data_IF_373161458969
#
_entry.id   IF_373161458969
#
_cell.length_a   1.000
_cell.length_b   1.000
_cell.length_c   1.000
_cell.angle_alpha   90.00
_cell.angle_beta   90.00
_cell.angle_gamma   90.00
#
_symmetry.space_group_name_H-M   'P 1'
#
loop_
_entity.id
_entity.type
_entity.pdbx_description
1 polymer ?
#
# COMPACT_ATOMS: atom_id res chain seq x y z
N UNK A 1 -8.76 21.24 7.19
CA UNK A 1 -8.26 20.30 7.83
C UNK A 1 -7.68 19.45 7.03
N UNK A 2 -5.86 19.35 7.12
CA UNK A 2 -5.26 18.36 6.84
C UNK A 2 -5.58 17.04 6.09
N UNK A 3 -6.32 16.36 5.06
CA UNK A 3 -6.68 14.76 5.40
C UNK A 3 -5.28 13.83 5.31
N UNK A 4 -5.03 13.43 6.22
CA UNK A 4 -3.79 12.40 5.81
C UNK A 4 -3.66 11.61 7.32
N UNK A 5 -3.12 10.07 6.92
CA UNK A 5 -2.65 9.40 7.63
C UNK A 5 -0.97 8.98 7.83
N UNK A 6 -1.11 8.22 9.12
CA UNK A 6 0.26 7.24 9.74
C UNK A 6 -0.22 6.17 10.40
N UNK A 7 0.34 4.88 9.23
CA UNK A 7 0.02 3.14 9.67
C UNK A 7 1.85 2.69 10.09
N UNK A 8 1.79 2.23 11.07
CA UNK A 8 2.70 1.23 11.01
C UNK A 8 3.39 -0.13 12.09
N UNK A 9 4.00 -0.91 11.32
CA UNK A 9 3.99 -2.14 11.90
C UNK A 9 5.45 -2.51 12.13
N UNK A 10 5.69 -3.13 13.56
CA UNK A 10 6.84 -4.12 13.63
C UNK A 10 7.35 -5.25 13.29
N UNK A 11 8.21 -5.72 12.15
CA UNK A 11 8.37 -6.95 11.26
C UNK A 11 9.65 -7.69 12.10
N UNK A 12 9.63 -8.95 12.14
CA UNK A 12 10.40 -9.34 12.93
C UNK A 12 11.39 -10.05 12.09
N UNK A 13 11.79 -8.79 10.95
CA UNK A 13 13.21 -9.38 10.14
C UNK A 13 14.15 -8.39 9.98
N UNK A 14 15.18 -8.57 9.35
CA UNK A 14 16.30 -7.66 9.23
C UNK A 14 15.27 -6.16 8.11
N UNK A 15 16.18 -5.46 8.06
CA UNK A 15 15.32 -4.06 7.15
C UNK A 15 15.72 -4.39 6.23
N UNK A 16 16.74 -4.92 5.69
CA UNK A 16 17.07 -4.80 3.85
C UNK A 16 16.20 -6.09 3.25
N UNK A 17 15.78 -7.32 4.00
CA UNK A 17 14.53 -8.24 4.09
C UNK A 17 13.33 -7.46 3.44
N UNK A 18 12.97 -7.03 4.42
CA UNK A 18 11.92 -6.22 4.48
C UNK A 18 11.37 -4.86 3.52
N UNK A 19 12.78 -4.52 3.38
CA UNK A 19 12.92 -3.50 1.80
C UNK A 19 12.40 -4.19 0.73
N UNK A 20 13.44 -5.10 0.59
CA UNK A 20 12.83 -6.00 -0.62
C UNK A 20 11.62 -6.78 -0.54
N UNK A 21 10.94 -7.18 0.01
CA UNK A 21 9.80 -7.56 0.08
C UNK A 21 8.66 -6.78 -0.01
N UNK A 22 8.76 -5.27 -0.35
CA UNK A 22 8.09 -4.37 -0.96
C UNK A 22 8.52 -4.26 -2.59
N UNK A 23 9.67 -3.89 -2.85
CA UNK A 23 10.37 -3.29 -3.70
C UNK A 23 10.33 -4.16 -4.96
N UNK A 24 10.79 -5.68 -4.72
CA UNK A 24 10.66 -6.46 -5.30
C UNK A 24 9.17 -7.23 -5.73
N UNK A 25 9.07 -6.77 -7.11
CA UNK A 25 7.36 -7.26 -7.41
C UNK A 25 7.34 -8.73 -7.46
N UNK A 26 7.83 -9.47 -7.61
CA UNK A 26 7.20 -10.99 -7.02
C UNK A 26 7.53 -11.44 -5.16
N UNK A 27 8.07 -10.85 -4.71
CA UNK A 27 7.61 -10.88 -3.29
C UNK A 27 6.64 -10.03 -3.30
N UNK A 28 5.93 -9.15 -3.62
CA UNK A 28 5.09 -7.86 -2.80
C UNK A 28 3.84 -8.68 -3.56
N UNK A 29 3.87 -9.31 -4.89
CA UNK A 29 2.48 -9.98 -5.39
C UNK A 29 2.21 -11.51 -4.26
N UNK A 30 2.72 -12.34 -3.69
CA UNK A 30 2.85 -13.01 -3.00
C UNK A 30 1.70 -12.52 -1.60
N UNK A 31 1.85 -11.08 -1.18
CA UNK A 31 1.17 -11.27 0.02
C UNK A 31 0.10 -9.78 -0.10
N UNK A 32 0.70 -8.91 -1.36
CA UNK A 32 -0.25 -7.68 -1.47
C UNK A 32 -1.25 -7.32 -3.09
N UNK A 33 -0.10 -7.55 -3.76
CA UNK A 33 -0.15 -7.13 -4.75
C UNK A 33 -0.95 -8.38 -5.94
N UNK A 34 -1.74 -9.31 -5.55
CA UNK A 34 -2.20 -10.58 -5.73
C UNK A 34 -2.73 -10.63 -6.81
N UNK A 35 -3.09 -10.06 -7.63
CA UNK A 35 -3.55 -9.76 -9.00
C UNK A 35 -1.92 -10.14 -9.94
N UNK A 36 -1.44 -9.40 -8.88
CA UNK A 36 -0.10 -9.48 -10.32
C UNK A 36 0.75 -7.66 -9.69
N UNK A 37 1.99 -7.68 -9.89
CA UNK A 37 2.80 -6.28 -9.56
C UNK A 37 4.13 -6.43 -11.11
N UNK A 38 3.74 -5.52 -12.02
CA UNK A 38 5.06 -5.25 -13.10
C UNK A 38 5.69 -4.41 -12.43
N UNK A 39 7.34 -4.47 -12.27
CA UNK A 39 8.36 -3.41 -12.51
C UNK A 39 8.52 -3.28 -10.78
N UNK A 40 9.82 -3.42 -10.95
CA UNK A 40 10.61 -3.10 -9.41
C UNK A 40 10.27 -1.39 -8.93
N UNK A 41 10.58 -1.54 -7.55
CA UNK A 41 10.19 -0.01 -7.12
C UNK A 41 11.63 0.34 -6.83
N UNK A 42 11.67 1.76 -8.20
CA UNK A 42 13.01 2.27 -8.47
C UNK A 42 12.30 3.48 -8.72
N UNK A 43 13.49 4.66 -8.50
CA UNK A 43 13.58 5.98 -8.48
C UNK A 43 13.17 6.48 -9.95
N UNK A 44 11.78 6.88 -10.44
CA UNK A 44 11.67 7.77 -11.65
C UNK A 44 10.84 6.26 -12.69
N UNK A 45 10.50 4.74 -11.97
CA UNK A 45 9.80 4.48 -12.45
C UNK A 45 8.43 4.48 -12.24
N UNK A 46 7.55 3.73 -13.30
CA UNK A 46 5.75 4.07 -13.62
C UNK A 46 5.91 2.00 -13.45
N UNK A 47 5.26 1.37 -12.68
CA UNK A 47 5.09 0.15 -12.18
C UNK A 47 3.63 -0.10 -12.14
N UNK A 48 3.55 -1.02 -12.27
CA UNK A 48 1.81 -1.55 -12.37
C UNK A 48 1.54 -2.74 -11.28
N UNK A 49 0.45 -2.35 -10.37
CA UNK A 49 0.00 -3.30 -9.66
C UNK A 49 -1.37 -3.58 -9.74
N UNK A 50 -2.01 -4.56 -9.18
CA UNK A 50 -3.20 -5.54 -9.51
C UNK A 50 -3.20 -6.37 -8.50
N UNK A 51 -4.94 -6.65 -7.76
CA UNK A 51 -5.34 -7.45 -7.00
C UNK A 51 -6.41 -8.43 -7.09
N UNK A 52 -6.03 -9.43 -6.47
CA UNK A 52 -7.24 -10.79 -7.47
C UNK A 52 -8.15 -10.20 -6.95
N UNK A 53 -8.83 -9.47 -5.44
CA UNK A 53 -10.29 -9.21 -4.98
C UNK A 53 -10.58 -8.32 -5.43
N UNK A 54 -9.55 -7.09 -5.98
CA UNK A 54 -9.73 -5.65 -6.84
C UNK A 54 -9.80 -6.07 -7.92
N UNK A 55 -9.61 -6.71 -9.07
CA UNK A 55 -9.03 -6.91 -10.35
C UNK A 55 -9.64 -5.87 -11.24
N UNK A 56 -8.33 -4.89 -11.75
CA UNK A 56 -8.23 -3.85 -12.45
C UNK A 56 -6.71 -3.74 -12.54
N UNK A 57 -5.58 -3.27 -13.00
CA UNK A 57 -4.06 -3.13 -13.19
C UNK A 57 -4.14 -1.60 -13.11
N UNK A 58 -3.17 -0.88 -12.29
CA UNK A 58 -3.20 0.13 -12.10
C UNK A 58 -2.00 1.10 -12.35
N UNK A 59 -1.22 2.40 -12.87
CA UNK A 59 -0.05 2.24 -12.62
C UNK A 59 -0.14 3.25 -11.32
N UNK A 60 1.74 2.88 -11.10
CA UNK A 60 1.45 3.54 -9.72
C UNK A 60 3.01 4.40 -9.69
N UNK A 61 3.71 5.62 -10.28
CA UNK A 61 4.68 6.28 -10.23
C UNK A 61 5.71 6.39 -8.71
N UNK A 62 6.97 6.28 -9.20
CA UNK A 62 7.97 5.87 -8.01
C UNK A 62 9.06 7.31 -8.07
N UNK A 63 8.48 7.79 -7.30
CA UNK A 63 8.91 9.24 -6.77
C UNK A 63 10.54 9.23 -6.64
N UNK A 64 10.82 8.18 -5.06
CA UNK A 64 12.10 8.03 -4.80
C UNK A 64 11.65 6.88 -3.99
N UNK A 65 13.57 6.01 -4.33
CA UNK A 65 13.64 5.03 -3.53
C UNK A 65 14.89 5.08 -2.65
N UNK A 66 14.86 5.48 -1.63
CA UNK A 66 16.23 4.86 -0.88
C UNK A 66 16.27 3.47 -0.15
N UNK A 67 17.26 3.06 -0.66
CA UNK A 67 17.41 1.59 -0.35
C UNK A 67 17.61 1.30 1.35
N UNK A 68 16.50 0.44 1.47
CA UNK A 68 16.51 0.09 3.29
C UNK A 68 15.80 1.28 4.07
N UNK A 69 15.83 2.17 3.16
CA UNK A 69 15.04 3.41 4.29
C UNK A 69 13.71 3.99 4.16
N UNK A 70 13.50 4.39 2.73
CA UNK A 70 12.62 5.24 1.86
C UNK A 70 11.72 4.62 0.33
N UNK A 71 10.16 4.84 0.53
CA UNK A 71 10.07 4.40 -0.83
C UNK A 71 9.01 5.19 -0.83
N UNK A 72 9.02 6.43 -2.01
CA UNK A 72 7.73 7.29 -2.10
C UNK A 72 7.22 7.45 -3.01
N UNK A 73 5.85 7.50 -2.89
CA UNK A 73 4.88 6.53 -4.53
C UNK A 73 4.08 7.67 -4.51
N UNK A 74 3.52 8.11 -5.83
CA UNK A 74 2.40 8.75 -6.12
C UNK A 74 1.32 8.20 -6.80
N UNK A 75 -0.15 7.98 -6.65
CA UNK A 75 -1.02 7.33 -7.59
C UNK A 75 -2.13 8.02 -7.60
N UNK A 76 -3.30 8.05 -8.34
CA UNK A 76 -4.32 8.68 -8.55
C UNK A 76 -4.96 8.56 -7.69
N UNK A 77 -5.67 9.63 -7.40
CA UNK A 77 -6.98 9.59 -5.91
C UNK A 77 -7.96 9.59 -6.55
N UNK A 78 -8.65 8.57 -5.31
CA UNK A 78 -10.31 8.05 -5.84
C UNK A 78 -10.84 9.15 -4.50
N UNK A 79 -11.95 9.51 -5.25
CA UNK A 79 -12.76 9.66 -4.18
C UNK A 79 -14.15 9.28 -4.08
N UNK A 80 -15.15 9.11 -2.76
CA UNK A 80 -16.10 8.27 -2.70
C UNK A 80 -16.26 7.16 -1.33
N UNK A 81 -17.11 6.85 -1.23
CA UNK A 81 -17.82 5.85 0.18
C UNK A 81 -16.41 4.89 -0.32
N UNK A 82 -15.98 4.01 1.03
CA UNK A 82 -14.79 2.96 0.67
C UNK A 82 -16.11 1.93 0.62
N UNK A 83 -15.58 0.52 -0.59
CA UNK A 83 -16.33 -0.37 -1.16
C UNK A 83 -17.10 -1.17 0.79
N UNK A 84 -17.90 -1.09 0.93
CA UNK A 84 -18.72 -1.69 1.37
C UNK A 84 -19.24 -3.31 1.32
N UNK A 85 -18.37 -3.93 2.18
CA UNK A 85 -18.10 -5.57 1.82
C UNK A 85 -19.39 -6.60 1.34
N UNK A 86 -20.43 -6.13 1.56
CA UNK A 86 -21.85 -6.56 1.27
C UNK A 86 -22.21 -5.76 -0.12
N UNK A 87 -21.94 -5.04 -1.14
CA UNK A 87 -22.91 -4.47 -2.01
C UNK A 87 -21.45 -4.95 -3.28
N UNK A 88 -22.60 -5.93 -3.81
CA UNK A 88 -22.39 -6.34 -5.70
C UNK A 88 -22.75 -4.82 -6.52
N UNK A 89 -23.20 -3.50 -5.92
CA UNK A 89 -23.50 -2.59 -6.85
C UNK A 89 -22.20 -1.54 -6.23
N UNK A 90 -21.00 -1.11 -6.24
CA UNK A 90 -20.43 -0.58 -5.99
C UNK A 90 -20.30 0.87 -6.97
N UNK A 91 -20.79 2.04 -6.58
CA UNK A 91 -20.20 3.05 -7.66
C UNK A 91 -18.74 3.18 -7.75
N UNK A 92 -18.06 2.77 -8.94
CA UNK A 92 -16.80 3.04 -9.50
C UNK A 92 -16.26 4.12 -8.50
N UNK A 93 -15.00 3.81 -7.68
CA UNK A 93 -14.14 5.16 -7.22
C UNK A 93 -13.81 6.05 -8.50
N UNK A 94 -14.44 6.78 -8.60
CA UNK A 94 -13.95 7.72 -9.62
C UNK A 94 -12.63 7.89 -9.60
N UNK A 95 -11.48 8.26 -10.44
CA UNK A 95 -10.40 8.89 -10.52
C UNK A 95 -11.06 10.51 -10.66
N UNK A 96 -10.40 10.83 -9.19
CA UNK A 96 -10.55 12.16 -9.21
C UNK A 96 -9.95 13.31 -9.67
N UNK A 97 -9.18 13.18 -10.68
CA UNK A 97 -8.10 14.04 -11.62
C UNK A 97 -6.95 14.65 -10.74
N UNK A 98 -6.54 13.62 -9.58
CA UNK A 98 -5.22 14.15 -9.06
C UNK A 98 -4.71 13.25 -8.04
N UNK A 99 -3.36 13.65 -7.69
CA UNK A 99 -2.20 12.02 -7.09
C UNK A 99 -2.72 12.25 -5.67
N UNK A 100 -2.37 11.49 -4.77
CA UNK A 100 -2.00 11.52 -3.88
C UNK A 100 -0.47 11.09 -3.21
N UNK A 101 -0.05 11.05 -2.41
CA UNK A 101 1.37 10.78 -1.83
C UNK A 101 1.44 10.01 -0.75
N UNK A 102 2.14 8.64 -1.14
CA UNK A 102 2.74 7.62 -0.13
C UNK A 102 4.29 7.59 -0.26
N UNK A 103 4.28 7.91 1.43
CA UNK A 103 5.72 7.69 2.14
C UNK A 103 5.54 6.62 3.19
N UNK A 104 6.40 5.19 2.45
CA UNK A 104 6.66 4.41 3.33
C UNK A 104 8.49 4.96 4.15
N UNK A 105 8.40 4.23 4.69
CA UNK A 105 10.02 4.51 6.09
C UNK A 105 9.93 3.27 6.65
N UNK A 106 11.17 2.65 6.45
CA UNK A 106 11.95 1.15 7.03
C UNK A 106 13.07 1.72 7.77
N UNK A 107 12.54 1.27 9.26
CA UNK A 107 14.44 1.70 9.98
C UNK A 107 14.01 0.38 10.91
N UNK A 108 15.71 0.19 10.94
CA UNK A 108 15.94 -0.84 11.73
C UNK A 108 15.96 -0.74 13.06
N UNK A 109 15.41 -1.96 14.20
CA UNK A 109 15.48 -1.34 15.40
C UNK A 109 16.60 -1.72 16.09
N UNK A 110 16.28 -1.81 17.77
CA UNK A 110 17.85 -2.14 18.42
C UNK A 110 17.50 -3.96 18.69
N UNK A 111 16.16 -4.06 18.40
CA UNK A 111 16.00 -5.67 18.87
C UNK A 111 16.28 -6.37 17.77
N UNK A 112 16.52 -6.19 16.26
CA UNK A 112 16.94 -6.92 14.79
C UNK A 112 15.36 -6.84 14.12
N UNK A 113 14.49 -5.88 14.99
CA UNK A 113 12.98 -6.21 13.83
C UNK A 113 13.27 -4.54 13.14
N UNK A 114 12.51 -4.48 12.42
CA UNK A 114 12.13 -3.31 11.48
C UNK A 114 10.65 -2.76 11.80
N UNK A 115 10.88 -1.26 12.10
CA UNK A 115 9.51 -0.42 12.05
C UNK A 115 9.84 0.11 10.69
N UNK A 116 8.11 -0.07 10.31
CA UNK A 116 7.61 0.16 8.67
C UNK A 116 6.27 0.85 8.80
N UNK A 117 6.62 2.12 8.34
CA UNK A 117 5.66 3.30 8.75
C UNK A 117 5.20 3.27 7.23
N UNK A 118 3.98 3.54 7.19
CA UNK A 118 3.37 4.40 5.18
C UNK A 118 2.81 5.63 6.30
N UNK A 119 2.57 6.56 5.24
CA UNK A 119 1.93 7.72 5.42
C UNK A 119 1.38 7.84 3.79
N UNK A 120 -0.11 8.59 3.97
CA UNK A 120 -0.44 9.13 2.69
C UNK A 120 -0.91 10.44 3.13
N UNK A 121 -0.99 10.96 2.08
CA UNK A 121 -1.62 12.42 1.99
C UNK A 121 -1.69 13.05 0.77
N UNK A 122 -2.34 14.45 0.82
CA UNK A 122 -2.39 15.12 -0.98
C UNK A 122 -4.29 14.67 -1.47
N UNK A 123 -5.09 14.48 -0.33
CA UNK A 123 -6.37 14.60 -0.68
C UNK A 123 -7.19 15.77 -0.40
N UNK A 124 -8.18 16.23 -1.53
CA UNK A 124 -8.34 16.92 -1.28
C UNK A 124 -9.35 17.37 0.29
N UNK A 125 -9.74 18.69 0.78
CA UNK A 125 -10.47 18.32 1.81
C UNK A 125 -12.02 18.89 1.81
N UNK A 126 -13.11 17.57 1.22
CA UNK A 126 -14.03 16.74 1.15
C UNK A 126 -14.38 15.92 1.43
N UNK A 127 -15.47 15.80 1.92
CA UNK A 127 -16.11 14.47 2.53
C UNK A 127 -15.80 13.17 1.34
N UNK A 128 -15.84 13.05 0.05
CA UNK A 128 -15.78 11.88 -0.86
C UNK A 128 -14.22 11.56 -0.33
N UNK A 129 -13.15 12.42 -0.20
CA UNK A 129 -11.89 12.36 -0.06
C UNK A 129 -11.50 11.86 1.35
N UNK A 130 -12.45 12.44 2.43
CA UNK A 130 -12.31 12.03 3.55
C UNK A 130 -12.38 10.75 3.88
N UNK A 131 -13.52 9.99 3.03
CA UNK A 131 -14.88 8.47 3.30
C UNK A 131 -13.30 7.94 2.80
N UNK A 132 -12.65 8.02 1.24
CA UNK A 132 -11.37 7.15 0.51
C UNK A 132 -10.41 7.38 1.26
N UNK A 133 -9.78 8.11 1.78
CA UNK A 133 -8.67 8.10 2.99
C UNK A 133 -9.14 6.70 4.54
N UNK A 134 -10.04 7.03 4.44
CA UNK A 134 -10.44 5.19 5.69
C UNK A 134 -10.33 4.30 4.78
N UNK A 135 -10.45 3.83 3.62
CA UNK A 135 -10.60 3.00 2.98
C UNK A 135 -8.96 2.59 2.75
N UNK A 136 -8.24 4.02 2.65
CA UNK A 136 -6.59 3.59 1.79
C UNK A 136 -5.94 3.09 3.44
N UNK A 137 -6.36 4.11 4.39
CA UNK A 137 -5.77 3.45 5.77
C UNK A 137 -5.92 2.38 6.32
N UNK A 138 -7.69 1.58 6.04
CA UNK A 138 -7.55 0.64 6.21
C UNK A 138 -6.48 -0.32 5.09
N UNK A 139 -6.79 -0.26 3.95
CA UNK A 139 -5.90 -1.31 3.16
C UNK A 139 -4.44 -1.42 3.24
N UNK A 140 -3.71 -0.33 3.66
CA UNK A 140 -2.06 -0.02 4.36
C UNK A 140 -2.12 -0.29 5.58
N UNK A 141 -3.17 -0.32 6.27
CA UNK A 141 -2.92 -1.43 7.59
C UNK A 141 -2.79 -2.94 7.19
N UNK A 142 -3.82 -3.39 6.61
CA UNK A 142 -3.92 -4.78 5.71
C UNK A 142 -2.50 -4.88 5.06
N UNK A 143 -2.48 -4.02 4.26
CA UNK A 143 -0.90 -4.49 3.97
C UNK A 143 0.71 -4.94 4.29
N UNK A 144 0.63 -3.95 5.68
CA UNK A 144 1.67 -4.64 6.67
C UNK A 144 1.21 -5.66 7.42
N UNK A 145 -0.20 -5.84 7.87
CA UNK A 145 -0.67 -6.93 8.31
C UNK A 145 -0.25 -7.97 7.70
N UNK A 146 -0.44 -8.11 6.35
CA UNK A 146 0.03 -9.48 5.58
C UNK A 146 1.59 -9.58 5.32
N UNK A 147 2.17 -7.83 5.18
CA UNK A 147 3.58 -8.19 4.81
C UNK A 147 4.07 -8.92 6.53
N UNK A 148 4.24 -8.71 7.24
CA UNK A 148 3.86 -9.34 8.57
C UNK A 148 4.19 -10.86 8.91
N UNK A 149 2.59 -11.20 8.02
CA UNK A 149 2.11 -12.82 8.35
C UNK A 149 3.29 -13.46 7.15
N UNK A 150 3.48 -12.73 6.28
CA UNK A 150 4.01 -13.22 4.61
C UNK A 150 5.57 -13.18 5.25
N UNK A 151 6.27 -12.20 5.63
CA UNK A 151 7.61 -12.78 6.16
C UNK A 151 7.70 -13.77 7.30
N UNK A 152 7.43 -13.30 8.53
CA UNK A 152 6.92 -14.06 9.82
C UNK A 152 6.73 -15.53 9.70
N UNK A 153 5.62 -15.89 8.98
CA UNK A 153 5.05 -17.11 8.82
C UNK A 153 4.58 -17.91 7.66
N UNK A 154 4.92 -17.11 6.56
CA UNK A 154 4.86 -17.35 4.74
C UNK A 154 3.52 -17.44 4.89
N UNK A 155 2.32 -16.89 5.13
CA UNK A 155 0.57 -17.22 4.71
C UNK A 155 0.78 -15.90 3.94
N UNK A 156 -0.31 -16.26 3.21
CA UNK A 156 -0.55 -15.05 2.63
C UNK A 156 -2.12 -14.74 3.34
N UNK A 157 -2.09 -13.74 4.02
CA UNK A 157 -3.28 -12.88 5.10
C UNK A 157 -4.30 -12.57 4.10
N UNK A 158 -3.58 -12.19 2.69
CA UNK A 158 -4.89 -10.98 1.69
C UNK A 158 -5.78 -12.33 1.06
N UNK A 159 -5.49 -13.89 0.86
CA UNK A 159 -6.46 -14.39 0.44
C UNK A 159 -7.45 -14.64 1.29
N UNK A 160 -8.63 -14.27 0.74
CA UNK A 160 -9.71 -14.80 1.46
C UNK A 160 -10.42 -13.35 2.53
N UNK A 161 -9.81 -12.52 2.90
CA UNK A 161 -9.78 -11.00 3.88
C UNK A 161 -10.42 -10.10 3.39
N UNK A 162 -10.62 -9.84 1.49
CA UNK A 162 -11.56 -9.03 1.59
C UNK A 162 -13.13 -9.86 1.26
N UNK A 163 -12.33 -10.53 0.13
CA UNK A 163 -13.55 -11.38 -0.69
C UNK A 163 -12.84 -13.06 -0.75
#
# INVERSE_FOLDING_TARGET
MELKFRVAARIARPVHEVFEAVADPKQLSEYFTTGGAQGRLETGATVTWDFHDYPGAFPVEVVEVVPDERIVLQWDAAEGEPPNVEEANRPEMADAGYKTTVTMTFKALDDGRTLVEIAEEGWRENQGALSASYGNCQGWTGMLLALKVWLEHGFNLRDGLYK
#
